data_IF_010427455895
#
_entry.id   IF_010427455895
#
_cell.length_a   1.000
_cell.length_b   1.000
_cell.length_c   1.000
_cell.angle_alpha   90.00
_cell.angle_beta   90.00
_cell.angle_gamma   90.00
#
_symmetry.space_group_name_H-M   'P 1'
#
loop_
_entity.id
_entity.type
_entity.pdbx_description
1 polymer ?
#
# COMPACT_ATOMS: atom_id res chain seq x y z
N UNK A 1 13.71 20.36 5.40
CA UNK A 1 12.72 21.08 6.09
C UNK A 1 11.16 20.85 5.35
N UNK A 2 10.20 20.60 6.28
CA UNK A 2 9.13 20.07 5.50
C UNK A 2 7.79 21.09 5.44
N UNK A 3 8.19 22.30 4.19
CA UNK A 3 6.84 22.62 3.89
C UNK A 3 5.89 22.66 3.60
N UNK A 4 4.61 22.30 4.58
CA UNK A 4 3.32 22.42 3.83
C UNK A 4 2.91 23.81 3.79
N UNK A 5 2.67 24.01 2.60
CA UNK A 5 1.91 24.85 2.20
C UNK A 5 0.21 24.81 2.28
N UNK A 6 -0.06 24.91 3.31
CA UNK A 6 -1.83 24.66 3.24
C UNK A 6 -1.76 26.19 3.46
N UNK A 7 -2.43 26.88 2.19
CA UNK A 7 -2.84 28.40 2.16
C UNK A 7 -4.57 28.22 2.51
N UNK A 8 -4.97 28.28 3.74
CA UNK A 8 -6.20 29.19 4.28
C UNK A 8 -6.24 30.42 3.76
N UNK A 9 -7.32 30.72 2.84
CA UNK A 9 -7.19 32.41 2.48
C UNK A 9 -8.57 32.60 2.62
N UNK A 10 -9.49 33.29 3.86
CA UNK A 10 -10.74 34.19 4.30
C UNK A 10 -10.50 35.16 3.71
N UNK A 11 -11.85 35.29 3.38
CA UNK A 11 -11.95 36.94 2.29
C UNK A 11 -12.19 37.92 4.07
N UNK A 12 -12.67 39.30 3.54
CA UNK A 12 -12.92 39.95 2.29
C UNK A 12 -11.89 41.50 2.30
N UNK A 13 -12.72 42.64 2.17
CA UNK A 13 -13.68 42.81 0.79
C UNK A 13 -12.86 43.66 -0.28
N UNK A 14 -14.22 44.25 -1.04
CA UNK A 14 -14.42 44.97 -2.21
C UNK A 14 -13.18 46.00 -2.13
N UNK A 15 -12.25 46.16 -3.35
CA UNK A 15 -12.01 47.29 -3.78
C UNK A 15 -12.54 47.56 -5.25
N UNK A 16 -12.31 49.32 -5.62
CA UNK A 16 -13.15 49.90 -6.83
C UNK A 16 -12.52 48.48 -8.43
N UNK A 17 -13.68 48.66 -9.33
CA UNK A 17 -13.35 49.08 -10.53
C UNK A 17 -12.52 49.35 -11.06
N UNK A 18 -11.42 48.93 -11.69
CA UNK A 18 -10.61 49.45 -12.17
C UNK A 18 -10.41 48.60 -13.61
N UNK A 19 -10.23 49.54 -14.67
CA UNK A 19 -10.18 48.42 -15.98
C UNK A 19 -9.04 47.08 -16.48
N UNK A 20 -9.46 46.07 -16.00
CA UNK A 20 -8.33 45.02 -15.69
C UNK A 20 -7.49 44.87 -17.01
N UNK A 21 -6.78 44.98 -17.61
CA UNK A 21 -6.08 44.24 -18.77
C UNK A 21 -5.68 43.03 -18.64
N UNK A 22 -6.18 42.76 -20.31
CA UNK A 22 -5.97 40.85 -20.69
C UNK A 22 -5.14 40.09 -19.49
N UNK A 23 -3.89 40.55 -19.47
CA UNK A 23 -3.18 39.31 -18.68
C UNK A 23 -3.39 39.42 -17.09
N UNK A 24 -4.68 40.52 -16.75
CA UNK A 24 -5.14 40.16 -15.39
C UNK A 24 -6.24 39.70 -15.04
N UNK A 25 -6.70 39.53 -16.48
CA UNK A 25 -8.14 38.97 -16.88
C UNK A 25 -8.21 37.05 -16.52
N UNK A 26 -7.02 37.39 -17.62
CA UNK A 26 -6.00 35.84 -17.90
C UNK A 26 -5.96 34.79 -16.34
N UNK A 27 -5.16 35.69 -15.79
CA UNK A 27 -4.74 35.18 -14.60
C UNK A 27 -5.93 35.08 -13.48
N UNK A 28 -6.89 36.08 -13.77
CA UNK A 28 -7.93 35.51 -12.56
C UNK A 28 -8.81 33.71 -13.11
N UNK A 29 -8.81 34.24 -14.23
CA UNK A 29 -9.21 33.00 -15.01
C UNK A 29 -8.71 31.56 -14.63
N UNK A 30 -7.29 31.29 -14.92
CA UNK A 30 -6.41 30.79 -14.39
C UNK A 30 -6.52 30.12 -13.07
N UNK A 31 -6.76 31.33 -12.08
CA UNK A 31 -6.98 31.27 -10.41
C UNK A 31 -8.09 30.64 -10.32
N UNK A 32 -9.45 30.69 -10.96
CA UNK A 32 -10.51 30.47 -10.81
C UNK A 32 -10.54 28.71 -11.16
N UNK A 33 -10.24 28.70 -12.62
CA UNK A 33 -10.06 27.06 -13.06
C UNK A 33 -9.04 26.12 -12.39
N UNK A 34 -7.94 26.59 -11.25
CA UNK A 34 -7.43 26.22 -10.49
C UNK A 34 -8.42 25.68 -9.10
N UNK A 35 -9.10 26.67 -8.66
CA UNK A 35 -9.82 26.63 -7.75
C UNK A 35 -10.86 25.57 -7.91
N UNK A 36 -11.78 25.24 -9.20
CA UNK A 36 -12.78 24.34 -9.17
C UNK A 36 -12.30 23.19 -9.71
N UNK A 37 -11.21 23.06 -10.07
CA UNK A 37 -10.13 21.99 -10.00
C UNK A 37 -9.59 21.05 -8.91
N UNK A 38 -8.86 22.20 -8.39
CA UNK A 38 -8.88 21.89 -6.86
C UNK A 38 -9.94 20.96 -5.75
N UNK A 39 -11.20 22.13 -5.56
CA UNK A 39 -12.24 21.78 -5.09
C UNK A 39 -13.13 20.58 -5.97
N UNK A 40 -13.16 20.06 -7.20
CA UNK A 40 -13.63 18.70 -7.51
C UNK A 40 -12.80 17.58 -7.38
N UNK A 41 -11.30 17.93 -7.06
CA UNK A 41 -10.59 16.90 -6.57
C UNK A 41 -10.77 16.88 -5.38
N UNK A 42 -10.81 17.61 -4.28
CA UNK A 42 -11.38 17.27 -2.94
C UNK A 42 -12.84 16.72 -2.55
N UNK A 43 -13.29 16.68 -3.48
CA UNK A 43 -14.52 16.48 -3.45
C UNK A 43 -14.84 14.93 -3.80
N UNK A 44 -13.78 14.57 -4.96
CA UNK A 44 -13.50 13.20 -5.57
C UNK A 44 -13.08 12.28 -4.79
N UNK A 45 -11.86 12.81 -4.31
CA UNK A 45 -10.60 12.61 -3.39
C UNK A 45 -11.59 11.69 -1.76
N UNK A 46 -12.54 12.81 -1.67
CA UNK A 46 -13.53 12.34 -0.48
C UNK A 46 -13.88 11.37 -0.39
N UNK A 47 -14.58 10.53 -1.86
CA UNK A 47 -15.08 9.16 -1.81
C UNK A 47 -13.74 8.09 -2.15
N UNK A 48 -13.04 8.01 -2.20
CA UNK A 48 -11.83 7.33 -2.62
C UNK A 48 -11.68 6.21 -0.96
N UNK A 49 -12.79 5.32 -0.54
CA UNK A 49 -12.42 4.75 0.44
C UNK A 49 -11.52 3.69 -0.25
N UNK A 50 -9.97 3.04 0.72
CA UNK A 50 -9.71 2.22 0.69
C UNK A 50 -10.05 0.59 0.97
N UNK A 51 -9.69 0.06 0.21
CA UNK A 51 -10.24 -1.59 -0.37
C UNK A 51 -10.51 -2.07 1.17
N UNK A 52 -9.69 -2.45 2.45
CA UNK A 52 -10.56 -3.02 3.27
C UNK A 52 -10.97 -1.80 3.97
N UNK A 53 -11.00 -0.87 4.01
CA UNK A 53 -12.20 -0.10 4.84
C UNK A 53 -13.19 -0.07 4.27
N UNK A 54 -13.83 -0.19 2.55
CA UNK A 54 -15.20 -0.53 2.01
C UNK A 54 -15.53 -2.36 2.65
N UNK A 55 -14.45 -3.06 2.56
CA UNK A 55 -14.84 -4.38 2.87
C UNK A 55 -15.06 -4.54 4.51
N UNK A 56 -14.34 -3.91 6.04
CA UNK A 56 -14.94 -3.61 7.12
C UNK A 56 -16.05 -2.77 7.22
N UNK A 57 -16.18 -1.74 6.52
CA UNK A 57 -16.46 -0.36 6.75
C UNK A 57 -15.76 0.22 8.33
N UNK A 58 -14.73 0.22 8.61
CA UNK A 58 -13.75 0.88 9.64
C UNK A 58 -13.24 2.05 8.90
N UNK A 59 -13.02 2.72 9.90
CA UNK A 59 -12.66 4.14 9.65
C UNK A 59 -10.59 3.63 9.45
N UNK A 60 -10.00 4.20 9.12
CA UNK A 60 -8.47 4.15 9.07
C UNK A 60 -7.80 3.90 10.51
N UNK A 61 -7.92 5.05 11.13
CA UNK A 61 -7.75 4.81 12.81
C UNK A 61 -8.13 3.69 13.57
N UNK A 62 -9.21 3.19 13.09
CA UNK A 62 -9.32 1.55 13.53
C UNK A 62 -7.97 0.69 12.99
N UNK A 63 -7.90 0.43 12.17
CA UNK A 63 -6.40 -0.19 11.75
C UNK A 63 -5.35 0.17 11.44
N UNK A 64 -5.01 1.19 11.84
CA UNK A 64 -3.80 2.19 11.92
C UNK A 64 -3.33 2.97 12.82
N UNK A 65 -2.38 2.94 13.90
CA UNK A 65 -1.91 4.45 14.59
C UNK A 65 -1.18 5.32 13.66
N UNK A 66 -0.71 5.24 12.44
CA UNK A 66 0.03 5.94 11.34
C UNK A 66 0.28 4.77 10.11
N UNK A 67 0.19 5.29 9.12
CA UNK A 67 0.63 3.93 7.85
C UNK A 67 2.11 4.28 7.83
N UNK A 68 2.67 3.05 7.50
CA UNK A 68 2.35 1.64 7.66
C UNK A 68 1.61 0.66 8.62
N UNK A 69 2.07 1.44 10.44
CA UNK A 69 1.91 0.12 11.58
C UNK A 69 0.22 0.65 11.68
N UNK A 70 0.53 -0.41 12.68
CA UNK A 70 -1.16 -1.34 12.53
C UNK A 70 -1.33 -1.18 14.47
N UNK A 71 -2.53 -0.56 14.38
CA UNK A 71 -3.41 -0.78 15.46
C UNK A 71 -3.72 -2.88 15.77
N UNK A 72 -4.09 -3.05 17.32
CA UNK A 72 -4.53 -4.36 17.49
C UNK A 72 -5.53 -5.01 16.53
N UNK A 73 -6.33 -3.70 16.51
CA UNK A 73 -6.98 -4.40 15.11
C UNK A 73 -7.24 -4.81 13.75
N UNK A 74 -6.03 -4.00 13.38
CA UNK A 74 -4.87 -3.97 11.73
C UNK A 74 -4.35 -5.56 11.95
N UNK A 75 -3.56 -5.42 13.21
CA UNK A 75 -3.29 -7.21 13.32
C UNK A 75 -4.00 -8.08 13.56
N UNK A 76 -4.95 -7.98 13.64
CA UNK A 76 -6.04 -9.18 13.81
C UNK A 76 -6.70 -9.45 12.65
N UNK A 77 -7.16 -8.03 12.13
CA UNK A 77 -7.06 -8.81 10.49
C UNK A 77 -6.49 -9.24 9.48
N UNK A 78 -5.26 -8.89 9.42
CA UNK A 78 -4.00 -9.06 8.74
C UNK A 78 -3.81 -11.22 9.31
N UNK A 79 -3.52 -10.85 10.45
CA UNK A 79 -3.12 -12.01 11.24
C UNK A 79 -4.43 -13.57 10.81
N UNK A 80 -5.73 -12.68 10.83
CA UNK A 80 -7.11 -13.71 10.69
C UNK A 80 -7.07 -14.12 8.86
N UNK A 81 -6.32 -13.48 7.76
CA UNK A 81 -6.12 -13.37 6.77
C UNK A 81 -7.20 -12.80 6.03
N UNK A 82 -6.81 -11.59 6.46
CA UNK A 82 -7.87 -9.92 5.73
C UNK A 82 -9.41 -10.53 5.64
N UNK A 83 -10.02 -11.15 6.05
CA UNK A 83 -11.34 -11.58 5.41
C UNK A 83 -12.33 -10.79 6.87
N UNK A 84 -11.98 -10.43 7.89
CA UNK A 84 -13.34 -9.53 8.69
C UNK A 84 -14.22 -8.64 7.67
N UNK A 85 -15.58 -8.88 7.76
CA UNK A 85 -16.50 -7.78 6.81
C UNK A 85 -17.07 -7.57 7.96
N UNK A 86 -18.12 -6.12 7.52
CA UNK A 86 -19.24 -5.71 7.97
C UNK A 86 -20.28 -6.77 8.46
N UNK A 87 -21.21 -6.80 9.01
CA UNK A 87 -22.24 -7.45 9.68
C UNK A 87 -23.09 -7.75 8.58
N UNK A 88 -23.18 -6.44 7.56
CA UNK A 88 -24.14 -5.89 6.53
C UNK A 88 -23.73 -6.02 5.22
N UNK A 89 -21.90 -7.05 5.58
CA UNK A 89 -21.80 -7.13 3.83
C UNK A 89 -22.20 -8.25 3.23
N UNK A 90 -23.31 -8.12 2.25
CA UNK A 90 -24.13 -9.15 1.71
C UNK A 90 -23.53 -10.17 1.28
N UNK A 91 -24.28 -11.64 1.80
CA UNK A 91 -24.37 -12.68 1.66
C UNK A 91 -24.99 -12.20 0.06
N UNK A 92 -23.80 -12.84 -0.67
CA UNK A 92 -24.68 -11.96 -2.44
C UNK A 92 -25.69 -13.34 -2.54
N UNK A 93 -26.70 -13.61 -2.04
CA UNK A 93 -27.60 -14.86 -2.34
C UNK A 93 -28.51 -14.02 -3.16
N UNK A 94 -28.73 -15.50 -4.70
CA UNK A 94 -29.69 -14.80 -5.36
C UNK A 94 -30.66 -15.48 -4.79
N UNK A 95 -32.56 -15.06 -5.38
CA UNK A 95 -33.52 -14.87 -5.13
C UNK A 95 -33.65 -17.15 -4.90
N UNK A 96 -32.79 -17.37 -5.34
CA UNK A 96 -32.66 -19.09 -5.39
C UNK A 96 -31.59 -19.60 -4.07
N UNK A 97 -30.95 -18.93 -3.81
CA UNK A 97 -30.01 -18.95 -2.14
C UNK A 97 -28.64 -19.16 -2.56
N UNK A 98 -28.35 -18.75 -4.32
CA UNK A 98 -26.88 -19.09 -4.71
C UNK A 98 -26.12 -18.06 -4.20
N UNK A 99 -24.85 -18.18 -3.68
CA UNK A 99 -23.46 -17.10 -3.38
C UNK A 99 -23.32 -17.00 -5.18
N UNK A 100 -23.50 -15.44 -5.30
CA UNK A 100 -23.14 -14.92 -6.34
C UNK A 100 -21.71 -14.77 -5.44
N UNK A 101 -20.69 -15.10 -6.19
CA UNK A 101 -19.41 -14.87 -6.18
C UNK A 101 -19.03 -14.45 -7.21
N UNK A 102 -19.32 -13.28 -8.02
CA UNK A 102 -19.32 -12.37 -9.13
C UNK A 102 -18.98 -10.73 -8.23
N UNK A 103 -19.89 -10.73 -7.29
CA UNK A 103 -20.22 -9.57 -6.32
C UNK A 103 -18.85 -9.75 -5.56
N UNK A 104 -18.50 -10.43 -4.93
CA UNK A 104 -16.91 -10.58 -4.33
C UNK A 104 -15.62 -10.59 -5.06
N UNK A 105 -15.89 -10.88 -6.45
CA UNK A 105 -15.18 -11.42 -7.44
C UNK A 105 -14.49 -9.94 -7.92
N UNK A 106 -15.44 -8.71 -7.76
CA UNK A 106 -14.54 -7.23 -8.24
C UNK A 106 -13.88 -7.37 -6.74
N UNK A 107 -12.40 -7.19 -6.43
CA UNK A 107 -11.78 -7.13 -5.21
C UNK A 107 -11.65 -5.57 -5.35
N UNK A 108 -11.90 -4.86 -4.22
CA UNK A 108 -12.09 -3.44 -4.49
C UNK A 108 -10.72 -2.86 -4.87
N UNK A 109 -10.33 -1.95 -5.79
CA UNK A 109 -9.17 -1.74 -6.08
C UNK A 109 -9.25 -0.06 -5.66
N UNK A 110 -7.57 0.55 -4.72
CA UNK A 110 -7.30 1.60 -4.84
C UNK A 110 -6.62 2.22 -5.36
N UNK A 111 -6.15 3.20 -5.40
CA UNK A 111 -4.60 3.88 -5.74
C UNK A 111 -4.28 4.50 -5.23
N UNK A 112 -2.93 4.56 -5.60
CA UNK A 112 -1.77 5.77 -4.65
C UNK A 112 -0.90 6.12 -5.55
N UNK A 113 -0.98 7.78 -5.54
CA UNK A 113 -0.38 8.64 -6.40
C UNK A 113 0.74 9.15 -5.44
N UNK A 114 2.31 8.59 -5.38
CA UNK A 114 3.24 9.59 -5.02
C UNK A 114 4.15 10.26 -6.14
N UNK A 115 4.42 11.78 -5.18
CA UNK A 115 5.14 12.82 -5.87
C UNK A 115 6.14 13.10 -4.92
N UNK A 116 7.76 13.59 -4.82
CA UNK A 116 8.34 13.59 -3.95
C UNK A 116 9.78 14.79 -4.74
N UNK A 117 10.32 15.28 -3.75
CA UNK A 117 11.15 16.38 -4.03
C UNK A 117 12.10 15.73 -2.83
N UNK A 118 13.33 15.86 -3.39
CA UNK A 118 14.95 15.21 -2.75
C UNK A 118 16.00 16.11 -3.35
N UNK A 119 16.17 16.91 -2.24
CA UNK A 119 17.39 17.65 -1.58
C UNK A 119 18.22 17.48 -0.73
N UNK A 120 19.53 17.64 -0.93
CA UNK A 120 20.48 16.86 -0.43
C UNK A 120 21.70 18.19 0.22
N UNK A 121 21.98 18.41 1.23
CA UNK A 121 23.30 19.41 1.79
C UNK A 121 24.35 19.25 0.34
N UNK A 122 25.03 18.18 -0.22
CA UNK A 122 25.76 18.73 -1.22
C UNK A 122 24.99 17.46 -2.11
N UNK A 123 25.34 18.03 -3.76
CA UNK A 123 24.66 17.19 -4.33
C UNK A 123 25.59 15.76 -4.59
N UNK A 124 24.80 14.87 -5.22
CA UNK A 124 25.43 13.17 -5.55
C UNK A 124 26.78 13.69 -6.53
N UNK A 125 27.70 13.46 -6.94
CA UNK A 125 28.62 13.26 -7.82
C UNK A 125 27.93 13.74 -9.72
N UNK A 126 28.18 14.22 -10.15
CA UNK A 126 27.04 14.15 -11.64
C UNK A 126 25.64 14.61 -12.06
N UNK A 127 25.16 14.72 -10.62
CA UNK A 127 23.32 15.21 -10.20
C UNK A 127 23.22 16.61 -9.94
N UNK A 128 22.16 16.42 -10.59
CA UNK A 128 21.20 17.68 -10.48
C UNK A 128 20.48 17.58 -8.55
N UNK A 129 20.99 18.69 -7.40
CA UNK A 129 20.29 18.74 -6.35
C UNK A 129 19.11 19.74 -6.52
N UNK A 130 18.37 18.98 -5.72
CA UNK A 130 16.60 19.29 -5.65
C UNK A 130 15.83 18.90 -6.82
N UNK A 131 15.57 17.76 -6.97
CA UNK A 131 14.82 17.14 -8.02
C UNK A 131 13.32 16.51 -7.48
N UNK A 132 12.49 17.37 -8.43
CA UNK A 132 11.04 16.78 -8.16
C UNK A 132 10.48 15.63 -8.94
N UNK A 133 9.92 14.80 -8.60
CA UNK A 133 9.49 13.28 -9.67
C UNK A 133 7.93 13.53 -9.57
N UNK A 134 7.04 13.60 -10.69
CA UNK A 134 5.90 13.75 -10.57
C UNK A 134 5.37 13.03 -12.00
N UNK A 135 4.60 11.70 -11.64
CA UNK A 135 4.79 10.89 -9.78
C UNK A 135 6.48 10.63 -9.80
N UNK A 136 6.74 9.95 -8.77
CA UNK A 136 7.53 9.59 -8.04
C UNK A 136 7.34 7.77 -7.90
N UNK A 137 5.97 7.15 -7.55
CA UNK A 137 5.05 6.03 -7.64
C UNK A 137 3.84 6.20 -8.40
N UNK A 138 3.27 4.93 -8.76
CA UNK A 138 1.94 4.68 -8.97
C UNK A 138 1.66 3.51 -8.46
N UNK A 139 0.67 3.57 -7.79
CA UNK A 139 0.49 1.96 -7.07
C UNK A 139 -1.04 1.67 -6.63
N UNK A 140 -1.58 0.62 -7.36
CA UNK A 140 -2.51 0.03 -7.11
C UNK A 140 -2.49 -1.32 -6.24
N UNK A 141 -3.56 -1.17 -4.85
CA UNK A 141 -3.82 -1.69 -4.42
C UNK A 141 -5.01 -2.61 -4.40
N UNK A 142 -4.85 -3.93 -4.56
CA UNK A 142 -6.48 -4.52 -3.76
C UNK A 142 -6.41 -5.79 -3.45
N UNK A 143 -7.08 -6.41 -2.61
CA UNK A 143 -7.40 -8.03 -1.90
C UNK A 143 -8.28 -7.58 -1.01
N UNK A 144 -8.47 -8.30 0.14
CA UNK A 144 -9.69 -8.62 1.02
C UNK A 144 -9.84 -9.68 0.52
N UNK A 145 -11.35 -10.59 1.32
CA UNK A 145 -11.67 -12.01 1.41
C UNK A 145 -12.05 -12.15 0.37
N UNK A 146 -11.26 -13.43 0.33
CA UNK A 146 -11.66 -14.11 -1.41
C UNK A 146 -12.73 -15.65 -0.77
N UNK A 147 -12.81 -16.45 0.67
CA UNK A 147 -13.16 -17.44 0.89
C UNK A 147 -13.24 -16.90 2.27
N UNK A 148 -13.75 -17.39 2.93
CA UNK A 148 -14.05 -17.25 4.80
C UNK A 148 -12.85 -17.67 5.46
N UNK A 149 -12.21 -18.13 4.59
CA UNK A 149 -11.10 -18.77 5.36
C UNK A 149 -9.28 -17.95 5.22
N UNK A 150 -9.91 -17.24 3.59
CA UNK A 150 -9.17 -17.30 2.55
C UNK A 150 -8.71 -15.30 2.58
N UNK A 151 -7.81 -14.66 2.26
CA UNK A 151 -7.81 -13.24 2.14
C UNK A 151 -6.50 -12.94 0.89
N UNK A 152 -6.33 -11.70 0.91
CA UNK A 152 -4.72 -11.02 0.87
C UNK A 152 -4.57 -10.02 0.68
N UNK A 153 -3.65 -9.41 -0.07
CA UNK A 153 -3.07 -8.03 0.56
C UNK A 153 -2.35 -8.10 -1.42
N UNK A 154 -2.50 -7.29 -2.43
CA UNK A 154 -1.88 -7.04 -4.07
C UNK A 154 -1.40 -5.69 -3.99
N UNK A 155 -0.12 -5.25 -4.01
CA UNK A 155 0.25 -3.92 -4.55
C UNK A 155 0.95 -4.12 -5.92
N UNK A 156 0.30 -3.68 -6.69
CA UNK A 156 1.00 -3.40 -8.19
C UNK A 156 1.15 -1.89 -8.44
N UNK A 157 3.17 -1.95 -8.78
CA UNK A 157 3.22 -0.64 -8.83
C UNK A 157 3.95 -0.60 -10.08
N UNK A 158 3.68 0.87 -11.05
CA UNK A 158 4.29 1.71 -12.09
C UNK A 158 5.78 2.45 -11.50
N UNK A 159 6.29 2.02 -11.74
CA UNK A 159 7.84 3.25 -11.83
C UNK A 159 8.04 3.72 -12.96
N UNK A 160 7.86 5.07 -12.81
CA UNK A 160 8.29 5.59 -14.06
C UNK A 160 9.26 6.22 -14.21
N UNK A 161 10.79 5.82 -13.63
CA UNK A 161 11.89 5.86 -13.66
C UNK A 161 12.36 4.80 -14.88
N UNK A 162 12.42 3.46 -14.07
CA UNK A 162 12.46 2.40 -14.76
C UNK A 162 11.11 2.28 -16.06
N UNK A 163 10.04 2.73 -16.15
CA UNK A 163 9.20 2.58 -17.62
C UNK A 163 8.55 1.06 -16.99
N UNK A 164 8.34 0.50 -15.69
CA UNK A 164 8.06 -0.73 -15.43
C UNK A 164 7.04 -1.32 -14.69
N UNK A 165 6.24 -2.04 -14.52
CA UNK A 165 5.19 -2.00 -13.95
C UNK A 165 5.80 -3.68 -12.89
N UNK A 166 5.51 -3.69 -12.07
CA UNK A 166 6.18 -4.58 -11.09
C UNK A 166 4.95 -4.98 -9.86
N UNK A 167 5.00 -6.02 -9.63
CA UNK A 167 4.08 -6.69 -8.44
C UNK A 167 5.09 -6.39 -6.52
N UNK A 168 5.00 -5.19 -6.16
CA UNK A 168 5.66 -5.12 -5.01
C UNK A 168 5.77 -5.87 -4.14
N UNK A 169 4.00 -6.28 -3.79
CA UNK A 169 3.93 -6.88 -2.69
C UNK A 169 2.88 -7.86 -2.81
N UNK A 170 2.83 -9.12 -2.72
CA UNK A 170 1.76 -9.79 -2.70
C UNK A 170 1.64 -10.58 -1.85
N UNK A 171 0.75 -11.10 -0.83
CA UNK A 171 0.59 -11.55 0.89
C UNK A 171 -0.76 -12.35 0.70
N UNK A 172 -1.34 -13.83 0.36
CA UNK A 172 -2.58 -14.00 0.67
C UNK A 172 -2.15 -15.29 1.63
N UNK A 173 -3.26 -15.23 2.75
CA UNK A 173 -3.01 -16.12 3.69
C UNK A 173 -4.33 -16.99 3.57
N UNK A 174 -4.60 -18.19 3.89
CA UNK A 174 -5.40 -18.66 4.42
C UNK A 174 -5.81 -18.66 6.61
N UNK A 175 -6.13 -18.66 7.34
CA UNK A 175 -6.62 -18.37 8.24
C UNK A 175 -8.01 -19.34 8.62
N UNK A 176 -7.70 -19.75 10.27
CA UNK A 176 -8.35 -21.27 10.86
C UNK A 176 -7.93 -20.89 12.16
N UNK A 177 -9.10 -21.08 13.05
CA UNK A 177 -8.72 -21.46 14.56
C UNK A 177 -8.86 -23.03 15.04
N UNK A 178 -8.53 -23.01 16.53
CA UNK A 178 -8.64 -23.88 17.30
C UNK A 178 -8.01 -24.27 18.60
N UNK A 179 -8.19 -24.91 19.44
CA UNK A 179 -7.20 -24.93 20.85
C UNK A 179 -6.20 -26.19 20.55
N UNK A 180 -5.32 -25.54 21.68
CA UNK A 180 -3.90 -26.17 21.81
C UNK A 180 -4.16 -25.91 23.47
N UNK A 181 -3.09 -26.63 24.14
CA UNK A 181 -3.44 -26.77 25.51
C UNK A 181 -4.45 -25.79 26.10
N UNK A 182 -5.66 -26.22 26.02
CA UNK A 182 -6.95 -25.84 26.48
C UNK A 182 -7.32 -23.91 25.88
N UNK A 183 -6.30 -23.48 25.23
CA UNK A 183 -6.06 -21.94 24.95
C UNK A 183 -6.87 -21.97 23.48
N UNK A 184 -6.96 -20.76 23.08
CA UNK A 184 -7.35 -20.31 21.72
C UNK A 184 -5.99 -20.31 21.02
N UNK A 185 -6.28 -20.30 19.53
CA UNK A 185 -4.66 -20.78 18.52
C UNK A 185 -5.85 -20.58 17.05
N UNK A 186 -4.89 -19.38 16.60
CA UNK A 186 -5.43 -19.29 15.15
C UNK A 186 -3.90 -20.14 14.47
N UNK A 187 -4.34 -20.64 13.30
CA UNK A 187 -3.06 -21.26 12.57
C UNK A 187 -3.86 -20.21 11.52
N UNK A 188 -2.56 -20.03 10.46
CA UNK A 188 -1.80 -19.50 8.67
C UNK A 188 -1.27 -20.29 8.22
N UNK A 189 -1.41 -20.10 6.76
CA UNK A 189 -0.09 -20.35 6.23
C UNK A 189 -0.27 -19.04 5.41
N UNK A 190 0.54 -18.22 5.00
CA UNK A 190 0.93 -17.27 4.31
C UNK A 190 1.77 -17.61 2.83
N UNK A 191 1.22 -17.12 1.50
CA UNK A 191 2.34 -17.30 0.34
C UNK A 191 2.56 -15.63 -0.33
N UNK A 192 3.58 -15.34 -0.21
CA UNK A 192 4.02 -14.22 -0.17
C UNK A 192 5.42 -13.96 -1.55
N UNK A 193 5.57 -12.69 -1.87
CA UNK A 193 6.61 -12.34 -2.69
C UNK A 193 7.88 -11.61 -2.25
N UNK A 194 7.38 -11.08 -1.05
CA UNK A 194 8.57 -10.29 -0.16
C UNK A 194 8.39 -10.64 1.42
N UNK A 195 9.63 -11.03 1.44
CA UNK A 195 10.03 -11.28 3.20
C UNK A 195 9.69 -10.32 4.08
N UNK A 196 9.10 -10.81 5.04
CA UNK A 196 8.61 -9.91 6.26
C UNK A 196 7.37 -9.04 5.50
N UNK A 197 7.05 -9.49 4.94
CA UNK A 197 5.36 -8.57 4.08
C UNK A 197 4.54 -9.18 4.83
N UNK A 198 4.69 -10.43 5.35
CA UNK A 198 3.96 -11.32 6.45
C UNK A 198 3.84 -10.66 8.05
N UNK A 199 4.60 -9.95 8.12
CA UNK A 199 5.00 -9.71 9.71
C UNK A 199 3.62 -8.73 9.92
N UNK A 200 2.59 -9.17 11.18
CA UNK A 200 1.94 -8.46 11.87
C UNK A 200 1.83 -7.38 12.60
N UNK A 201 3.06 -7.25 13.30
CA UNK A 201 3.51 -5.40 13.52
C UNK A 201 4.06 -4.61 12.42
N UNK A 202 4.23 -4.95 11.32
CA UNK A 202 5.05 -4.05 10.41
C UNK A 202 6.18 -3.44 11.18
N UNK A 203 7.28 -4.06 11.75
CA UNK A 203 8.10 -3.66 12.41
C UNK A 203 9.47 -4.53 11.60
N UNK A 204 9.27 -5.01 10.49
CA UNK A 204 10.79 -6.13 9.82
C UNK A 204 10.71 -4.71 8.46
N UNK A 205 11.28 -5.26 7.92
CA UNK A 205 11.83 -4.16 6.52
C UNK A 205 11.11 -4.23 5.44
N UNK A 206 10.17 -4.89 5.25
CA UNK A 206 8.88 -4.73 4.27
C UNK A 206 8.11 -3.45 4.60
N UNK A 207 7.81 -3.18 5.82
CA UNK A 207 7.05 -2.05 6.28
C UNK A 207 7.63 -1.82 7.34
N UNK A 208 9.19 -1.52 7.11
CA UNK A 208 10.10 -0.47 8.17
C UNK A 208 10.37 0.88 7.40
N UNK A 209 10.90 1.81 8.21
CA UNK A 209 11.21 3.06 8.10
C UNK A 209 12.46 3.24 7.15
N UNK A 210 12.33 4.22 6.19
CA UNK A 210 11.49 4.96 5.80
C UNK A 210 10.27 4.34 5.08
N UNK A 211 9.02 4.58 5.65
CA UNK A 211 7.72 4.24 5.41
C UNK A 211 7.03 4.31 3.59
N UNK A 212 8.18 5.52 3.14
CA UNK A 212 8.16 6.11 1.90
C UNK A 212 9.13 6.90 1.47
N UNK A 213 10.08 6.72 0.08
CA UNK A 213 11.40 6.54 0.10
C UNK A 213 11.27 8.11 -1.46
N UNK A 214 11.88 8.63 -1.86
CA UNK A 214 11.91 8.85 -3.40
C UNK A 214 13.27 8.17 -3.90
N UNK A 215 12.68 7.90 -5.30
CA UNK A 215 13.58 7.09 -5.81
C UNK A 215 14.92 7.68 -6.08
N UNK A 216 15.26 9.00 -5.94
CA UNK A 216 16.63 9.70 -6.33
C UNK A 216 17.04 9.89 -4.64
N UNK A 217 16.52 9.47 -3.46
CA UNK A 217 17.29 9.68 -2.33
C UNK A 217 18.52 8.75 -1.85
N UNK A 218 19.38 9.22 -1.75
CA UNK A 218 19.99 8.34 -1.38
C UNK A 218 19.98 7.15 -0.01
N UNK A 219 20.32 6.03 -0.37
CA UNK A 219 20.14 5.10 0.45
C UNK A 219 21.37 4.29 1.25
N UNK A 220 21.43 3.63 2.06
CA UNK A 220 22.94 3.26 2.48
C UNK A 220 23.39 1.91 1.49
N UNK A 221 24.50 1.95 0.87
CA UNK A 221 24.96 1.45 0.01
C UNK A 221 24.93 -0.23 0.52
N UNK A 222 24.62 -0.75 1.67
CA UNK A 222 24.99 -2.15 2.26
C UNK A 222 23.82 -2.41 2.65
N UNK A 223 23.18 -3.49 2.69
CA UNK A 223 21.87 -4.06 3.19
C UNK A 223 22.18 -5.58 3.53
N UNK A 224 21.35 -5.95 4.29
CA UNK A 224 21.02 -7.40 4.49
C UNK A 224 20.16 -8.22 3.54
N UNK A 225 20.50 -9.55 3.45
CA UNK A 225 19.62 -9.72 2.64
C UNK A 225 18.32 -10.16 2.55
N UNK A 226 17.90 -9.52 3.96
CA UNK A 226 16.39 -9.56 4.22
C UNK A 226 16.29 -8.26 3.87
N UNK A 227 16.63 -7.49 3.96
CA UNK A 227 16.15 -5.91 3.91
C UNK A 227 16.28 -5.36 2.07
N UNK A 228 15.14 -5.78 2.08
CA UNK A 228 14.62 -5.33 0.87
C UNK A 228 14.62 -6.08 -0.53
N UNK A 229 16.01 -6.76 -0.07
CA UNK A 229 16.92 -7.54 -2.21
C UNK A 229 16.24 -8.10 -2.44
N UNK A 230 15.53 -8.64 -1.28
CA UNK A 230 14.98 -10.51 -2.19
C UNK A 230 13.32 -10.06 -2.74
N UNK A 231 12.58 -8.96 -2.26
CA UNK A 231 11.38 -8.51 -2.88
C UNK A 231 11.20 -8.19 -4.35
N UNK A 232 9.91 -8.71 -4.88
CA UNK A 232 9.60 -8.95 -6.18
C UNK A 232 10.60 -10.14 -6.85
N UNK A 233 11.63 -11.15 -6.15
CA UNK A 233 12.77 -12.08 -6.49
C UNK A 233 11.86 -12.82 -6.23
N UNK A 234 11.12 -13.35 -5.17
CA UNK A 234 11.43 -14.21 -4.51
C UNK A 234 9.91 -15.09 -4.29
N UNK A 235 9.36 -16.28 -3.87
CA UNK A 235 8.27 -16.97 -3.64
C UNK A 235 7.84 -17.35 -2.40
N UNK A 236 7.71 -16.98 -1.40
CA UNK A 236 7.71 -17.81 -0.11
C UNK A 236 6.48 -18.41 0.07
N UNK A 237 6.38 -19.45 1.12
CA UNK A 237 5.63 -20.19 1.83
C UNK A 237 5.81 -20.38 3.64
N UNK A 238 4.82 -19.78 4.30
CA UNK A 238 5.19 -19.56 5.38
C UNK A 238 4.13 -19.86 6.29
N UNK A 239 4.04 -21.09 7.77
CA UNK A 239 3.21 -21.01 8.83
C UNK A 239 3.42 -20.84 9.99
N UNK A 240 2.18 -19.49 10.49
CA UNK A 240 2.23 -18.75 11.70
C UNK A 240 1.14 -19.53 12.49
N UNK A 241 1.24 -19.27 13.60
CA UNK A 241 0.66 -18.87 14.92
C UNK A 241 0.16 -18.16 15.71
N UNK A 242 -0.87 -17.60 16.12
CA UNK A 242 -1.02 -17.18 17.71
C UNK A 242 -1.56 -17.44 18.39
N UNK A 243 -1.20 -18.03 19.23
CA UNK A 243 -1.28 -18.81 20.66
C UNK A 243 -1.97 -18.26 22.00
N UNK A 244 -3.20 -18.17 22.37
CA UNK A 244 -3.50 -17.92 23.42
C UNK A 244 -3.33 -15.79 23.36
N UNK A 245 -3.00 -14.75 22.29
CA UNK A 245 -3.15 -14.29 22.01
C UNK A 245 -1.71 -13.11 22.46
N UNK A 246 -0.82 -13.87 22.88
CA UNK A 246 0.05 -13.86 23.44
C UNK A 246 1.70 -14.12 23.12
N UNK A 247 1.53 -15.41 22.11
CA UNK A 247 2.83 -16.09 21.73
C UNK A 247 2.23 -16.67 20.15
N UNK A 248 3.38 -15.33 19.27
CA UNK A 248 3.55 -15.85 18.08
C UNK A 248 4.60 -16.24 16.97
N UNK A 249 4.35 -17.57 16.98
CA UNK A 249 5.15 -18.17 16.16
C UNK A 249 5.52 -18.31 14.79
N UNK A 250 6.31 -17.99 13.84
CA UNK A 250 5.83 -18.32 12.45
C UNK A 250 7.52 -19.06 11.69
N UNK A 251 7.27 -19.75 10.78
CA UNK A 251 8.39 -20.56 10.31
C UNK A 251 7.67 -20.40 8.58
N UNK A 252 9.25 -20.41 7.94
CA UNK A 252 8.52 -20.80 6.42
C UNK A 252 10.12 -20.58 5.55
N UNK A 253 10.00 -21.42 4.06
CA UNK A 253 10.72 -20.84 3.09
C UNK A 253 10.45 -20.14 2.40
N UNK A 254 11.53 -19.70 1.46
CA UNK A 254 11.78 -18.81 -0.06
C UNK A 254 12.18 -19.64 -1.16
N UNK A 255 11.80 -19.37 -2.37
CA UNK A 255 12.46 -19.57 -3.44
C UNK A 255 12.61 -18.61 -4.32
N UNK A 256 13.77 -18.62 -4.85
CA UNK A 256 14.09 -17.58 -6.48
C UNK A 256 12.79 -17.67 -7.20
N UNK A 257 12.47 -16.80 -7.19
CA UNK A 257 10.60 -16.40 -8.54
C UNK A 257 10.90 -15.10 -9.57
N UNK A 258 12.17 -14.69 -9.68
CA UNK A 258 12.38 -13.68 -10.57
C UNK A 258 11.27 -13.47 -11.39
N UNK A 259 10.35 -12.23 -11.76
CA UNK A 259 9.84 -12.36 -12.85
C UNK A 259 10.10 -11.40 -13.87
N UNK A 260 9.79 -11.56 -15.01
CA UNK A 260 10.25 -10.99 -16.68
C UNK A 260 12.13 -11.38 -16.82
N UNK A 261 12.35 -12.75 -16.21
CA UNK A 261 13.67 -12.85 -16.58
C UNK A 261 13.34 -14.24 -17.35
N UNK A 262 14.53 -14.64 -18.26
CA UNK A 262 14.16 -16.01 -19.17
C UNK A 262 14.56 -17.13 -18.48
N UNK A 263 14.05 -17.93 -18.50
CA UNK A 263 13.96 -19.64 -17.44
C UNK A 263 14.50 -20.53 -18.40
N UNK A 264 15.27 -21.72 -17.67
CA UNK A 264 14.99 -21.80 -15.95
C UNK A 264 16.67 -20.60 -16.00
N UNK A 265 16.56 -20.42 -14.37
CA UNK A 265 17.57 -19.64 -13.87
C UNK A 265 18.96 -20.02 -14.32
N UNK A 266 19.85 -19.48 -15.35
CA UNK A 266 21.56 -19.51 -15.17
C UNK A 266 22.24 -18.70 -14.16
N UNK A 267 23.79 -18.96 -14.27
CA UNK A 267 24.70 -18.07 -13.25
C UNK A 267 24.82 -16.64 -13.59
N UNK A 268 23.88 -16.12 -14.36
CA UNK A 268 23.93 -14.77 -14.82
C UNK A 268 22.78 -14.00 -13.49
N UNK A 269 22.07 -14.65 -13.47
CA UNK A 269 21.01 -14.19 -12.13
C UNK A 269 21.14 -13.57 -11.25
N UNK A 270 20.80 -12.69 -10.58
CA UNK A 270 20.76 -11.84 -9.74
C UNK A 270 19.69 -11.44 -8.53
N UNK A 271 19.90 -11.39 -7.68
CA UNK A 271 19.15 -10.99 -6.56
C UNK A 271 18.20 -12.75 -6.27
N UNK A 272 18.63 -13.75 -6.27
CA UNK A 272 18.54 -15.00 -6.30
C UNK A 272 18.64 -15.88 -5.23
N UNK A 273 18.43 -16.73 -4.37
CA UNK A 273 18.72 -17.32 -3.95
C UNK A 273 18.43 -18.97 -3.93
N UNK A 274 19.59 -20.01 -3.44
CA UNK A 274 19.64 -21.09 -3.95
C UNK A 274 18.75 -22.37 -3.18
#
# INVERSE_FOLDING_TARGET
MVVLIGALITGAPRAALADRGAGERDRETAARALRAYATRYVFAAAHLTPTYARQTGLACSACHTHFPELTATGRAFKLNGYVFRRSESLEGKSPEGQQSLLLNLVAPVSLMFQTSYTSTKKALPGTQNGTVLFPDQLSLFTGGEITPHVGGFLQVTFDPQSGQIGVDNADFRFATHGSVLSKRATFGLSVNNNPTVQDVWNSTPAWGFPYGSSAVAPAPGAATLIDGTLGQQVAGLTAYTMWNDRVYGEFGAYRSAPLGIQRPLDSTATGVIS
#
